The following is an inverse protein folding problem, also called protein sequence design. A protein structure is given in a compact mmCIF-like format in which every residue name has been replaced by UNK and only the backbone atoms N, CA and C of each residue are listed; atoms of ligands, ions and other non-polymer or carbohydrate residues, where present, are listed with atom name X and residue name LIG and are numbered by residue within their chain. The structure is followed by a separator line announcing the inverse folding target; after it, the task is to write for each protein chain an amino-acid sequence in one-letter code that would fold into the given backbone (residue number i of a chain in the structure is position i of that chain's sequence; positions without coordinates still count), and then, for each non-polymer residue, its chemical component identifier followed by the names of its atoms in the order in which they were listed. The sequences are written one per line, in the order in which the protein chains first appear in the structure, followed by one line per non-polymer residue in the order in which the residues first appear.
data_IF_706522835327
#
_entry.id   IF_706522835327
#
_cell.length_a   1.000
_cell.length_b   1.000
_cell.length_c   1.000
_cell.angle_alpha   90.00
_cell.angle_beta   90.00
_cell.angle_gamma   90.00
#
_symmetry.space_group_name_H-M   'P 1'
#
loop_
_entity.id
_entity.type
_entity.pdbx_description
1 polymer ?
#
# COMPACT_ATOMS: atom_id res chain seq x y z
N UNK A 1 17.74 5.38 -9.66
CA UNK A 1 17.61 4.17 -9.32
C UNK A 1 16.50 3.34 -9.98
N UNK A 2 16.37 2.33 -10.69
CA UNK A 2 15.05 1.45 -11.71
C UNK A 2 13.95 1.14 -10.63
N UNK A 3 12.97 0.88 -11.46
CA UNK A 3 11.73 0.80 -10.81
C UNK A 3 11.91 -0.42 -10.04
N UNK A 4 12.62 -1.41 -10.22
CA UNK A 4 12.68 -2.68 -9.27
C UNK A 4 13.12 -2.08 -8.07
N UNK A 5 14.42 -2.03 -7.88
CA UNK A 5 14.95 -0.81 -7.33
C UNK A 5 14.05 -0.18 -6.31
N UNK A 6 13.59 0.79 -6.63
CA UNK A 6 12.65 1.29 -6.03
C UNK A 6 11.72 0.67 -4.90
N UNK A 7 10.93 -0.10 -5.58
CA UNK A 7 9.81 -0.83 -5.31
C UNK A 7 10.13 -1.72 -4.05
N UNK A 8 11.56 -2.79 -4.24
CA UNK A 8 11.86 -3.24 -3.37
C UNK A 8 12.64 -2.59 -1.80
N UNK A 9 13.23 -1.05 -2.17
CA UNK A 9 13.16 -0.21 -1.00
C UNK A 9 12.15 0.12 -0.50
N UNK A 10 11.22 0.63 -0.99
CA UNK A 10 9.63 1.06 -0.48
C UNK A 10 9.45 -0.32 0.42
N UNK A 11 9.24 -1.50 -0.35
CA UNK A 11 8.68 -2.13 0.68
C UNK A 11 9.80 -2.71 1.96
N UNK A 12 11.11 -2.51 2.09
CA UNK A 12 11.75 -2.74 3.31
C UNK A 12 11.69 -1.57 4.40
N UNK A 13 11.02 -0.40 3.86
CA UNK A 13 11.00 0.91 4.17
C UNK A 13 9.71 0.69 4.68
N UNK A 14 8.76 0.07 4.69
CA UNK A 14 7.36 0.30 5.08
C UNK A 14 6.77 0.28 6.25
N UNK A 15 7.83 -0.12 7.77
CA UNK A 15 7.80 0.06 8.83
C UNK A 15 8.26 1.69 9.49
N UNK A 16 8.83 2.47 8.23
CA UNK A 16 9.63 4.23 8.71
C UNK A 16 8.93 4.96 7.59
N UNK A 17 7.47 5.56 7.81
CA UNK A 17 6.77 6.24 7.05
C UNK A 17 7.28 7.05 6.14
N UNK A 18 8.74 8.02 7.03
CA UNK A 18 8.83 9.22 6.19
C UNK A 18 10.50 8.36 4.93
N UNK A 19 10.96 7.75 5.40
CA UNK A 19 12.03 6.75 4.47
C UNK A 19 11.63 6.35 3.46
N UNK A 20 9.99 5.42 3.75
CA UNK A 20 9.56 5.09 2.29
C UNK A 20 8.88 6.20 1.53
N UNK A 21 8.39 7.40 2.06
CA UNK A 21 7.55 8.50 1.36
C UNK A 21 9.13 9.19 0.75
N UNK A 22 10.43 9.09 1.69
CA UNK A 22 11.03 9.97 0.43
C UNK A 22 11.76 9.55 -0.94
N UNK A 23 11.13 8.16 -0.77
CA UNK A 23 11.84 7.44 -2.18
C UNK A 23 10.50 8.34 -3.30
N UNK A 24 9.38 8.68 -3.22
CA UNK A 24 8.45 9.30 -4.10
C UNK A 24 9.24 10.94 -4.59
N UNK A 25 8.64 10.86 -5.64
CA UNK A 25 8.88 12.43 -6.61
C UNK A 25 8.07 13.55 -5.60
N UNK A 26 8.82 14.87 -5.46
CA UNK A 26 8.03 15.60 -4.57
C UNK A 26 6.50 15.63 -5.11
N UNK A 27 5.75 15.24 -6.23
CA UNK A 27 4.55 15.11 -6.66
C UNK A 27 3.83 13.69 -6.65
N UNK A 28 4.98 12.80 -6.28
CA UNK A 28 4.83 11.24 -6.56
C UNK A 28 3.09 11.10 -5.74
N UNK A 29 2.62 9.84 -6.87
CA UNK A 29 1.39 9.41 -5.96
C UNK A 29 1.36 8.07 -5.81
N UNK A 30 0.48 7.73 -4.13
CA UNK A 30 0.30 7.00 -3.82
C UNK A 30 -1.13 6.21 -3.76
N UNK A 31 -1.21 5.27 -4.85
CA UNK A 31 -2.95 5.28 -4.93
C UNK A 31 -3.23 3.91 -4.07
N UNK A 32 -4.49 3.72 -3.06
CA UNK A 32 -4.67 2.11 -2.74
C UNK A 32 -5.88 2.30 -3.41
N UNK A 33 -6.79 1.83 -4.67
CA UNK A 33 -7.65 2.14 -4.92
C UNK A 33 -8.97 1.51 -4.61
N UNK A 34 -8.96 0.41 -4.15
CA UNK A 34 -9.92 -0.44 -3.39
C UNK A 34 -10.23 -0.04 -1.39
N UNK A 35 -9.74 1.12 -1.15
CA UNK A 35 -9.63 1.32 0.37
C UNK A 35 -11.15 2.10 0.47
N UNK A 36 -11.32 2.62 -1.35
CA UNK A 36 -12.84 3.58 -1.12
C UNK A 36 -14.02 2.64 -0.61
N UNK A 37 -13.78 1.67 -1.09
CA UNK A 37 -14.69 0.47 -0.03
C UNK A 37 -15.33 0.85 1.26
N UNK A 38 -14.33 1.06 1.58
CA UNK A 38 -14.31 1.30 3.42
C UNK A 38 -14.30 2.29 3.84
N UNK A 39 -14.03 3.61 3.02
CA UNK A 39 -14.70 4.64 3.20
C UNK A 39 -13.41 5.45 3.71
N UNK A 40 -12.45 5.07 2.54
CA UNK A 40 -11.20 5.79 3.19
C UNK A 40 -10.81 6.25 1.91
N UNK A 41 -9.72 7.40 1.50
CA UNK A 41 -9.28 8.16 0.79
C UNK A 41 -8.29 7.52 0.09
N UNK A 42 -8.58 6.85 -1.31
CA UNK A 42 -7.77 6.29 -2.26
C UNK A 42 -6.43 6.81 -2.61
N UNK A 43 -6.05 7.96 -2.60
CA UNK A 43 -5.30 8.57 -3.24
C UNK A 43 -4.52 10.01 -2.71
N UNK A 44 -2.87 9.33 -2.47
CA UNK A 44 -2.41 10.54 -1.76
C UNK A 44 -1.35 11.06 -3.00
N UNK A 45 -1.35 12.67 -2.35
CA UNK A 45 -0.18 13.08 -3.52
C UNK A 45 0.54 14.21 -2.60
N UNK A 46 2.09 13.17 -2.98
CA UNK A 46 3.31 14.45 -2.82
C UNK A 46 3.80 13.73 -1.24
N UNK A 47 5.05 13.60 -1.19
CA UNK A 47 5.58 12.93 -0.28
C UNK A 47 5.02 12.69 1.59
N UNK A 48 4.42 14.55 2.21
CA UNK A 48 3.79 14.40 3.07
C UNK A 48 2.71 13.55 3.36
N UNK A 49 1.85 13.89 2.32
CA UNK A 49 0.55 13.42 2.33
C UNK A 49 0.91 11.51 2.24
N UNK A 50 1.86 11.06 1.33
CA UNK A 50 1.80 9.79 2.01
C UNK A 50 2.56 9.29 3.04
N UNK A 51 3.67 9.73 3.51
CA UNK A 51 3.80 9.34 4.93
C UNK A 51 3.10 9.44 5.94
N UNK A 52 1.97 10.51 5.78
CA UNK A 52 0.83 10.74 6.86
C UNK A 52 0.11 9.20 6.31
N UNK A 53 -0.28 8.52 5.32
CA UNK A 53 -1.30 7.73 5.06
C UNK A 53 -0.40 6.48 5.86
N UNK A 54 1.02 6.21 5.00
CA UNK A 54 1.86 5.33 5.63
C UNK A 54 1.86 5.46 7.32
N UNK A 55 2.25 6.56 8.34
CA UNK A 55 1.96 6.22 9.49
C UNK A 55 0.70 5.91 10.01
N UNK A 56 -0.28 6.20 9.56
CA UNK A 56 -1.94 5.68 9.82
C UNK A 56 -1.72 4.03 10.17
N UNK A 57 -0.99 3.68 8.91
CA UNK A 57 -1.41 2.21 8.50
C UNK A 57 -0.26 1.27 10.00
N UNK A 58 0.84 2.33 9.80
CA UNK A 58 1.95 1.58 11.05
C UNK A 58 0.91 1.59 12.22
N UNK A 59 0.15 2.58 12.76
CA UNK A 59 -0.74 2.61 13.83
C UNK A 59 -1.74 1.71 13.44
N UNK A 60 -2.33 1.17 12.56
CA UNK A 60 -2.96 0.23 12.12
C UNK A 60 -2.62 -1.43 12.44
N UNK A 61 -1.73 -1.50 11.81
CA UNK A 61 -0.57 -2.87 11.92
C UNK A 61 0.37 -2.29 12.28
N UNK A 62 0.99 -2.76 13.34
CA UNK A 62 2.47 -1.70 14.13
C UNK A 62 3.22 -3.17 13.76
N UNK A 63 3.06 -4.20 13.15
CA UNK A 63 4.01 -5.64 12.69
C UNK A 63 4.35 -5.60 11.73
N UNK A 64 3.48 -4.80 10.80
CA UNK A 64 3.83 -4.81 9.24
C UNK A 64 4.97 -4.74 8.73
N UNK A 65 5.23 -5.53 8.13
CA UNK A 65 6.66 -5.84 7.06
C UNK A 65 6.32 -6.98 6.04
N UNK A 66 7.60 -6.61 4.80
CA UNK A 66 7.26 -7.20 4.01
C UNK A 66 8.61 -7.95 3.70
N UNK A 67 8.87 -9.11 3.87
CA UNK A 67 9.83 -10.25 3.58
C UNK A 67 10.16 -10.23 2.35
N UNK A 68 11.51 -9.94 2.04
CA UNK A 68 12.05 -10.10 0.67
C UNK A 68 11.50 -11.47 -0.25
N UNK A 69 11.49 -12.57 0.80
CA UNK A 69 11.54 -14.12 0.21
C UNK A 69 9.81 -14.30 -0.13
N UNK A 70 8.80 -13.21 0.32
CA UNK A 70 7.21 -12.88 -0.26
C UNK A 70 7.20 -12.15 -1.20
N UNK A 71 8.44 -11.42 -1.68
CA UNK A 71 8.09 -10.60 -2.77
C UNK A 71 8.41 -11.41 -4.37
N UNK A 72 7.61 -10.83 -5.47
CA UNK A 72 7.68 -11.68 -6.56
C UNK A 72 7.54 -10.60 -7.64
N UNK A 73 8.26 -10.13 -8.36
CA UNK A 73 8.25 -9.71 -9.51
C UNK A 73 7.75 -9.95 -10.78
N UNK A 74 6.90 -9.71 -11.62
CA UNK A 74 6.22 -10.55 -12.40
C UNK A 74 7.06 -9.61 -13.86
N UNK A 75 6.56 -8.09 -13.48
CA UNK A 75 7.50 -7.38 -15.47
C UNK A 75 7.99 -6.78 -14.61
N UNK A 76 8.81 -6.57 -15.11
CA UNK A 76 9.89 -4.95 -15.13
C UNK A 76 10.47 -4.72 -16.57
N UNK A 77 10.33 -3.42 -16.33
CA UNK A 77 11.29 -2.00 -17.42
C UNK A 77 12.28 -1.46 -16.55
N UNK A 78 13.31 -0.31 -17.29
CA UNK A 78 13.90 0.70 -16.06
C UNK A 78 12.71 1.31 -15.62
N UNK A 79 11.84 1.64 -16.14
CA UNK A 79 10.79 2.47 -15.97
C UNK A 79 9.13 1.97 -15.03
N UNK A 80 9.24 0.68 -15.29
CA UNK A 80 8.18 0.03 -14.50
C UNK A 80 7.97 -0.98 -14.00
N UNK A 81 7.73 -1.15 -12.86
CA UNK A 81 7.43 -2.68 -12.17
C UNK A 81 6.15 -3.20 -12.29
N UNK A 82 5.80 -4.04 -12.30
CA UNK A 82 4.56 -4.81 -11.56
C UNK A 82 4.99 -6.13 -10.74
N UNK A 83 4.70 -6.41 -9.63
CA UNK A 83 4.54 -7.46 -8.81
C UNK A 83 3.42 -7.77 -7.67
N UNK A 84 3.84 -9.11 -7.43
CA UNK A 84 2.92 -9.44 -6.24
C UNK A 84 4.08 -10.17 -4.77
N UNK A 85 3.32 -9.32 -3.32
CA UNK A 85 4.34 -9.15 -2.11
C UNK A 85 3.35 -9.60 -1.42
N UNK A 86 3.34 -10.36 -0.18
CA UNK A 86 2.56 -10.95 1.06
C UNK A 86 2.89 -10.27 2.58
N UNK A 87 1.81 -9.54 2.95
CA UNK A 87 2.90 -9.49 4.68
C UNK A 87 1.74 -10.01 5.27
N UNK A 88 2.14 -9.90 6.33
CA UNK A 88 1.43 -11.03 7.65
C UNK A 88 1.50 -9.84 8.64
N UNK A 89 0.43 -9.43 9.11
CA UNK A 89 0.40 -8.56 10.14
C UNK A 89 -0.83 -8.81 10.95
N UNK A 90 -0.94 -7.82 12.22
CA UNK A 90 -2.27 -7.91 13.37
C UNK A 90 -2.52 -6.92 13.41
N UNK A 91 -4.03 -6.81 12.88
CA UNK A 91 -4.42 -5.37 13.53
C UNK A 91 -4.75 -5.07 15.24
N UNK A 92 -4.07 -4.18 14.96
CA UNK A 92 -3.93 -3.22 17.08
C UNK A 92 -5.38 -3.04 17.34
N UNK A 93 -6.34 -2.91 16.38
CA UNK A 93 -7.63 -2.98 17.33
C UNK A 93 -8.50 -4.16 17.42
N UNK A 94 -8.44 -5.28 16.87
CA UNK A 94 -8.74 -6.01 17.06
C UNK A 94 -7.85 -7.78 17.73
N UNK A 95 -6.93 -7.35 17.45
CA UNK A 95 -5.66 -8.56 17.97
C UNK A 95 -5.39 -9.71 16.74
N UNK A 96 -6.62 -9.47 15.44
CA UNK A 96 -6.82 -10.43 14.63
C UNK A 96 -5.59 -10.52 13.44
N UNK A 97 -5.46 -11.76 12.99
CA UNK A 97 -4.29 -11.76 12.11
C UNK A 97 -4.80 -11.69 10.70
N UNK A 98 -4.16 -10.77 9.90
CA UNK A 98 -4.38 -10.56 8.48
C UNK A 98 -3.25 -11.16 7.55
N UNK A 99 -3.20 -12.38 6.91
CA UNK A 99 -2.43 -12.20 5.68
C UNK A 99 -2.64 -11.82 4.58
N UNK A 100 -1.94 -10.88 3.89
CA UNK A 100 -2.49 -10.13 2.65
C UNK A 100 -1.67 -10.15 1.49
N UNK A 101 -2.35 -10.59 0.46
CA UNK A 101 -1.50 -10.22 -1.43
C UNK A 101 -1.93 -9.04 -1.67
N UNK A 102 -1.18 -8.43 -1.98
CA UNK A 102 -0.97 -6.98 -2.93
C UNK A 102 0.02 -7.10 -4.25
N UNK A 103 -0.65 -6.68 -5.20
CA UNK A 103 -0.09 -6.39 -6.06
C UNK A 103 0.34 -4.71 -6.26
N UNK A 104 1.38 -4.46 -6.66
CA UNK A 104 1.82 -3.09 -6.92
C UNK A 104 2.30 -2.72 -8.30
N UNK A 105 1.87 -1.73 -8.77
CA UNK A 105 1.90 -1.37 -10.45
C UNK A 105 2.95 0.29 -9.80
N UNK A 106 4.47 0.47 -10.10
CA UNK A 106 5.18 1.06 -9.90
C UNK A 106 5.67 1.77 -11.01
N UNK A 107 5.70 3.14 -10.83
CA UNK A 107 6.43 4.01 -11.97
C UNK A 107 7.51 4.93 -11.95
N UNK A 108 8.60 4.76 -12.28
CA UNK A 108 9.64 5.86 -11.80
C UNK A 108 9.70 6.47 -12.73
N UNK A 109 10.54 7.63 -12.35
CA UNK A 109 11.03 8.97 -13.06
C UNK A 109 11.48 9.44 -12.59
N UNK A 110 12.61 9.94 -12.91
CA UNK A 110 13.86 10.46 -12.89
C UNK A 110 14.67 9.77 -11.55
N UNK A 111 14.55 8.21 -11.33
CA UNK A 111 14.92 7.75 -9.80
C UNK A 111 14.13 8.22 -8.87
N UNK A 112 13.31 8.30 -9.16
CA UNK A 112 11.73 8.36 -7.76
C UNK A 112 10.75 7.75 -7.94
N UNK A 113 10.04 7.61 -7.28
CA UNK A 113 8.39 6.71 -7.73
C UNK A 113 8.06 8.43 -8.00
N UNK A 114 7.54 7.55 -9.25
CA UNK A 114 6.32 8.85 -9.77
C UNK A 114 4.83 8.42 -9.36
N UNK A 115 4.47 7.26 -9.58
CA UNK A 115 3.77 6.62 -9.02
C UNK A 115 3.21 4.96 -8.44
N UNK A 116 3.17 4.88 -7.23
CA UNK A 116 3.02 2.98 -6.93
C UNK A 116 1.38 3.19 -6.34
N UNK A 117 1.01 1.79 -7.40
CA UNK A 117 -0.57 1.83 -7.07
C UNK A 117 -0.17 0.30 -6.49
N UNK A 118 -1.58 0.09 -5.73
CA UNK A 118 -1.43 -1.32 -4.54
C UNK A 118 -2.64 -1.74 -4.69
N UNK A 119 -2.64 -2.76 -4.48
CA UNK A 119 -4.23 -3.50 -5.24
C UNK A 119 -4.46 -4.90 -4.18
N UNK A 120 -5.20 -4.60 -3.13
CA UNK A 120 -5.73 -5.94 -1.84
C UNK A 120 -6.33 -5.89 -1.74
N UNK A 121 -6.78 -7.09 -0.97
CA UNK A 121 -8.21 -7.40 -0.09
C UNK A 121 -8.95 -6.58 0.63
N UNK A 122 -10.02 -5.67 0.34
CA UNK A 122 -10.48 -4.75 1.50
C UNK A 122 -11.37 -6.01 2.23
N UNK A 123 -11.86 -6.61 1.74
CA UNK A 123 -12.77 -7.38 2.73
C UNK A 123 -12.37 -8.63 3.74
N UNK A 124 -10.79 -8.67 3.86
CA UNK A 124 -9.86 -9.03 4.72
C UNK A 124 -9.38 -8.18 5.56
N UNK A 125 -9.33 -6.91 5.13
CA UNK A 125 -8.39 -6.08 5.58
C UNK A 125 -10.13 -5.65 7.00
N UNK A 126 -11.32 -5.48 6.43
CA UNK A 126 -12.04 -5.49 7.43
C UNK A 126 -12.57 -6.27 8.24
N UNK A 127 -12.77 -7.46 7.74
CA UNK A 127 -12.70 -8.85 8.55
C UNK A 127 -11.52 -8.32 9.52
N UNK A 128 -10.30 -8.07 9.45
CA UNK A 128 -9.33 -8.15 10.38
C UNK A 128 -9.30 -6.83 11.54
N UNK A 129 -9.69 -5.41 11.06
CA UNK A 129 -9.76 -4.14 11.81
C UNK A 129 -11.09 -3.74 12.32
N UNK A 130 -12.07 -4.10 11.74
CA UNK A 130 -13.24 -3.63 12.04
C UNK A 130 -14.07 -4.81 13.47
N UNK A 131 -14.60 -4.26 14.21
CA UNK A 131 -14.61 -5.40 15.77
C UNK A 131 -16.04 -6.11 14.87
N UNK A 132 -17.27 -5.56 14.45
CA UNK A 132 -17.80 -6.69 13.43
C UNK A 132 -17.59 -7.08 12.59
N UNK A 133 -16.72 -6.77 11.57
CA UNK A 133 -15.82 -7.58 10.47
C UNK A 133 -16.80 -7.07 9.71
N UNK A 134 -17.24 -7.88 8.22
CA UNK A 134 -17.65 -7.31 7.07
C UNK A 134 -19.22 -6.28 7.77
N UNK A 135 -19.81 -6.65 8.25
CA UNK A 135 -21.01 -5.86 8.91
C UNK A 135 -20.82 -4.46 9.41
N UNK A 136 -19.67 -4.01 9.47
CA UNK A 136 -19.65 -2.66 9.73
C UNK A 136 -19.32 -2.30 8.20
N UNK A 137 -19.22 -2.23 7.24
CA UNK A 137 -19.22 -1.83 5.37
C UNK A 137 -20.65 -1.41 5.10
N UNK A 138 -20.32 -0.16 4.95
CA UNK A 138 -21.86 0.52 4.34
C UNK A 138 -22.13 -0.05 2.91
N UNK A 139 -23.11 0.68 2.17
CA UNK A 139 -23.08 0.00 0.90
C UNK A 139 -22.03 0.24 -0.02
N UNK A 140 -22.39 -0.24 -1.18
CA UNK A 140 -21.08 -0.37 -2.28
C UNK A 140 -21.31 1.40 -2.52
N UNK A 141 -19.59 1.84 -2.96
CA UNK A 141 -19.46 3.09 -3.41
C UNK A 141 -19.73 3.22 -5.25
N UNK A 142 -20.42 4.45 -5.74
CA UNK A 142 -20.53 4.13 -6.88
C UNK A 142 -19.42 5.03 -7.86
N UNK A 143 -18.54 5.40 -6.73
CA UNK A 143 -17.21 6.09 -7.21
C UNK A 143 -16.53 4.77 -8.40
N UNK A 144 -15.54 5.19 -9.39
CA UNK A 144 -15.07 4.17 -9.65
C UNK A 144 -13.27 5.19 -9.67
N UNK A 145 -12.62 3.97 -9.56
CA UNK A 145 -11.14 4.74 -9.65
C UNK A 145 -10.51 5.23 -11.19
N UNK A 146 -10.13 6.89 -10.84
CA UNK A 146 -9.97 7.31 -12.02
C UNK A 146 -8.21 7.07 -12.42
N UNK A 147 -7.92 6.46 -13.67
CA UNK A 147 -6.66 6.30 -13.92
C UNK A 147 -6.09 8.06 -14.06
#
# INVERSE_FOLDING_TARGET
MNSKTLLLKYLASIGDPDRAAALFAENGVLELPFLRSLGVEPRYTGRRDIAACLRQLCKLYPDIAFAPNDTRVLIETPDKTFAEYITHMTAAATGRLLHQLFTGYLVAEAGEIKLLRESFNPLAMAQAQLPTGVAAIGPPSHEVHAF
#
